data_IF_280386609815
#
_entry.id   IF_280386609815
#
_cell.length_a   1.000
_cell.length_b   1.000
_cell.length_c   1.000
_cell.angle_alpha   90.00
_cell.angle_beta   90.00
_cell.angle_gamma   90.00
#
_symmetry.space_group_name_H-M   'P 1'
#
loop_
_entity.id
_entity.type
_entity.pdbx_description
1 polymer ?
#
# COMPACT_ATOMS: atom_id res chain seq x y z
N UNK A 1 27.65 45.07 -5.74
CA UNK A 1 27.41 43.82 -6.31
C UNK A 1 27.20 42.32 -5.51
N UNK A 2 26.59 42.84 -5.18
CA UNK A 2 25.80 40.92 -4.00
C UNK A 2 24.66 40.58 -4.35
N UNK A 3 23.97 40.76 -5.34
CA UNK A 3 22.25 40.90 -5.29
C UNK A 3 21.94 39.86 -6.69
N UNK A 4 22.88 39.30 -7.44
CA UNK A 4 22.89 39.08 -8.50
C UNK A 4 23.38 37.29 -8.25
N UNK A 5 24.12 36.95 -7.35
CA UNK A 5 24.39 35.61 -7.06
C UNK A 5 23.21 34.87 -6.23
N UNK A 6 22.48 35.65 -5.80
CA UNK A 6 21.22 34.99 -4.58
C UNK A 6 20.27 34.98 -5.35
N UNK A 7 20.22 35.26 -6.38
CA UNK A 7 18.95 35.36 -7.84
C UNK A 7 19.10 33.76 -8.21
N UNK A 8 20.21 33.92 -8.72
CA UNK A 8 20.81 32.30 -9.39
C UNK A 8 20.85 30.80 -8.76
N UNK A 9 21.06 31.36 -7.04
CA UNK A 9 20.68 29.96 -6.62
C UNK A 9 19.43 29.91 -6.28
N UNK A 10 18.74 30.76 -5.91
CA UNK A 10 16.93 30.69 -6.64
C UNK A 10 16.68 29.87 -7.74
N UNK A 11 16.62 30.43 -8.94
CA UNK A 11 16.27 30.08 -9.81
C UNK A 11 16.81 28.61 -10.04
N UNK A 12 17.98 27.87 -9.71
CA UNK A 12 18.22 26.72 -9.96
C UNK A 12 17.70 25.26 -8.98
N UNK A 13 17.12 26.26 -8.00
CA UNK A 13 16.26 24.94 -6.90
C UNK A 13 14.78 24.70 -7.04
N UNK A 14 13.96 25.58 -8.25
CA UNK A 14 13.37 26.02 -8.73
C UNK A 14 12.76 24.76 -9.71
N UNK A 15 13.88 24.22 -10.56
CA UNK A 15 13.71 23.11 -11.65
C UNK A 15 13.87 21.82 -11.22
N UNK A 16 13.50 21.76 -9.77
CA UNK A 16 14.01 20.34 -9.39
C UNK A 16 12.23 19.99 -8.26
N UNK A 17 11.25 20.58 -9.13
CA UNK A 17 9.76 20.98 -8.20
C UNK A 17 9.48 20.01 -8.93
N UNK A 18 8.90 18.40 -8.25
CA UNK A 18 8.46 17.48 -8.34
C UNK A 18 7.22 17.99 -8.72
N UNK A 19 6.23 17.71 -10.08
CA UNK A 19 4.96 17.94 -10.25
C UNK A 19 4.36 17.26 -9.50
N UNK A 20 3.19 17.56 -8.82
CA UNK A 20 1.93 16.82 -7.77
C UNK A 20 1.70 15.79 -8.40
N UNK A 21 1.00 16.13 -9.81
CA UNK A 21 0.30 15.27 -10.72
C UNK A 21 1.35 13.89 -11.17
N UNK A 22 2.77 14.56 -11.19
CA UNK A 22 3.69 12.73 -11.27
C UNK A 22 3.76 11.95 -9.98
N UNK A 23 3.68 12.77 -8.90
CA UNK A 23 3.46 12.03 -7.36
C UNK A 23 2.16 11.19 -7.63
N UNK A 24 0.95 11.93 -7.79
CA UNK A 24 -0.61 11.49 -7.92
C UNK A 24 -0.01 10.05 -8.62
N UNK A 25 -0.12 10.38 -9.73
CA UNK A 25 -0.25 9.09 -11.08
C UNK A 25 0.67 7.87 -10.10
N UNK A 26 1.90 8.25 -9.71
CA UNK A 26 2.56 7.18 -9.31
C UNK A 26 2.36 6.34 -8.06
N UNK A 27 1.70 7.52 -7.22
CA UNK A 27 1.16 6.57 -6.06
C UNK A 27 -0.52 5.92 -6.46
N UNK A 28 -1.01 6.38 -7.06
CA UNK A 28 -2.35 6.04 -7.71
C UNK A 28 -1.51 4.29 -8.59
N UNK A 29 -0.57 4.36 -9.69
CA UNK A 29 -0.44 3.15 -10.30
C UNK A 29 0.59 2.01 -9.26
N UNK A 30 1.06 2.50 -7.78
CA UNK A 30 1.80 1.56 -6.96
C UNK A 30 0.04 1.13 -6.20
N UNK A 31 -1.15 1.44 -5.87
CA UNK A 31 -2.18 1.10 -5.14
C UNK A 31 -2.51 0.06 -6.00
N UNK A 32 -3.04 0.27 -7.55
CA UNK A 32 -2.95 -0.59 -8.66
C UNK A 32 -2.34 -1.89 -8.09
N UNK A 33 -1.14 -1.70 -8.41
CA UNK A 33 -0.51 -2.79 -8.26
C UNK A 33 -0.35 -3.67 -7.40
N UNK A 34 -0.47 -3.29 -6.31
CA UNK A 34 -0.40 -4.21 -4.68
C UNK A 34 -2.32 -4.40 -4.57
N UNK A 35 -2.76 -3.86 -5.38
CA UNK A 35 -4.70 -4.57 -5.77
C UNK A 35 -4.87 -5.62 -6.48
N UNK A 36 -3.81 -5.99 -6.98
CA UNK A 36 -4.08 -7.29 -8.29
C UNK A 36 -3.21 -7.96 -7.72
N UNK A 37 -2.41 -8.21 -6.22
CA UNK A 37 -2.50 -9.50 -5.62
C UNK A 37 -1.84 -10.62 -6.70
N UNK A 38 -0.60 -10.32 -7.30
CA UNK A 38 -0.04 -11.06 -7.85
C UNK A 38 1.00 -11.61 -7.26
N UNK A 39 1.85 -12.89 -7.35
CA UNK A 39 2.69 -13.52 -6.70
C UNK A 39 3.79 -12.63 -6.20
N UNK A 40 3.84 -11.39 -6.21
CA UNK A 40 4.89 -10.32 -5.71
C UNK A 40 4.51 -9.59 -4.86
N UNK A 41 3.31 -8.87 -5.17
CA UNK A 41 2.23 -7.93 -4.28
C UNK A 41 1.81 -8.75 -3.09
N UNK A 42 1.26 -9.86 -3.03
CA UNK A 42 0.19 -10.47 -2.40
C UNK A 42 0.88 -10.07 -0.84
N UNK A 43 1.53 -10.33 -0.36
CA UNK A 43 2.46 -9.76 1.13
C UNK A 43 2.09 -9.11 1.46
N UNK A 44 1.99 -7.79 1.00
CA UNK A 44 1.70 -6.81 0.97
C UNK A 44 0.51 -6.07 0.68
N UNK A 45 -0.10 -6.59 -0.43
CA UNK A 45 -1.44 -6.17 -0.80
C UNK A 45 -2.57 -6.63 -0.28
N UNK A 46 -2.57 -7.64 0.74
CA UNK A 46 -3.51 -7.98 1.21
C UNK A 46 -3.99 -7.36 2.77
N UNK A 47 -2.80 -6.32 3.16
CA UNK A 47 -3.95 -5.21 4.24
C UNK A 47 -4.80 -4.45 3.93
N UNK A 48 -4.57 -4.20 2.25
CA UNK A 48 -5.66 -3.32 1.66
C UNK A 48 -7.39 -3.79 1.63
N UNK A 49 -7.11 -5.24 1.88
CA UNK A 49 -8.18 -5.90 1.75
C UNK A 49 -9.02 -6.22 3.06
N UNK A 50 -8.21 -6.28 3.94
CA UNK A 50 -8.56 -6.57 6.22
C UNK A 50 -9.40 -5.49 6.26
N UNK A 51 -9.41 -4.41 5.29
CA UNK A 51 -10.56 -3.14 5.62
C UNK A 51 -11.38 -2.62 4.53
N UNK A 52 -11.70 -3.94 3.84
CA UNK A 52 -12.87 -3.78 2.86
C UNK A 52 -13.91 -2.43 2.60
N UNK A 53 -13.21 -1.38 1.55
CA UNK A 53 -13.83 -0.24 1.35
C UNK A 53 -12.97 0.56 0.07
N UNK A 54 -13.06 2.12 0.41
CA UNK A 54 -12.49 2.55 -0.81
C UNK A 54 -11.61 3.43 -0.64
N UNK A 55 -10.78 3.13 -1.87
CA UNK A 55 -9.28 4.27 -1.83
C UNK A 55 -9.49 5.39 -2.76
N UNK A 56 -9.61 6.69 -2.73
CA UNK A 56 -9.70 7.61 -3.53
C UNK A 56 -8.12 8.63 -3.21
N UNK A 57 -7.33 8.53 -4.86
CA UNK A 57 -6.76 9.42 -4.86
C UNK A 57 -6.87 10.54 -4.95
N UNK A 58 -7.06 11.54 -4.79
CA UNK A 58 -7.28 13.31 -4.95
C UNK A 58 -5.70 14.14 -5.51
N UNK A 59 -5.85 14.68 -5.84
CA UNK A 59 -5.02 16.05 -6.49
C UNK A 59 -6.23 17.25 -6.72
N UNK A 60 -5.15 18.12 -5.48
CA UNK A 60 -5.95 19.24 -5.35
C UNK A 60 -7.53 19.53 -5.00
N UNK A 61 -8.21 18.19 -4.53
CA UNK A 61 -9.53 18.39 -4.02
C UNK A 61 -9.99 17.26 -5.36
N UNK A 62 -9.45 17.37 -6.13
CA UNK A 62 -10.08 16.67 -7.22
C UNK A 62 -10.12 15.18 -6.98
N UNK A 63 -10.69 14.35 -7.38
CA UNK A 63 -10.67 12.40 -7.89
C UNK A 63 -10.12 12.55 -9.21
N UNK A 64 -8.78 11.49 -8.98
CA UNK A 64 -7.66 10.76 -9.77
C UNK A 64 -8.12 9.68 -9.83
N UNK A 65 -8.33 8.49 -8.81
CA UNK A 65 -8.77 7.14 -8.67
C UNK A 65 -9.47 6.89 -7.68
N UNK A 66 -10.27 5.78 -8.31
CA UNK A 66 -10.65 4.76 -7.20
C UNK A 66 -11.01 3.66 -7.45
N UNK A 67 -10.43 3.03 -6.14
CA UNK A 67 -10.11 1.69 -5.85
C UNK A 67 -11.39 1.16 -5.01
N UNK A 68 -12.73 0.54 -5.45
CA UNK A 68 -13.63 -0.32 -4.61
C UNK A 68 -13.14 -1.20 -4.53
N UNK A 69 -12.16 -1.56 -3.30
CA UNK A 69 -11.74 -2.82 -3.16
C UNK A 69 -12.83 -3.74 -2.97
N UNK A 70 -13.95 -3.87 -2.63
CA UNK A 70 -15.21 -4.96 -2.22
C UNK A 70 -15.55 -5.15 -3.97
N UNK A 71 -15.45 -4.56 -5.06
CA UNK A 71 -15.40 -4.67 -6.15
C UNK A 71 -14.42 -5.68 -6.74
N UNK A 72 -13.21 -4.91 -7.04
CA UNK A 72 -11.97 -6.11 -6.98
C UNK A 72 -11.68 -7.13 -6.18
N UNK A 73 -11.88 -6.75 -5.09
CA UNK A 73 -11.93 -8.29 -4.36
C UNK A 73 -12.97 -9.94 -5.22
N UNK A 74 -14.09 -9.37 -5.48
CA UNK A 74 -15.16 -9.75 -6.02
C UNK A 74 -15.03 -10.42 -7.44
N UNK A 75 -13.91 -9.38 -8.23
CA UNK A 75 -13.56 -10.14 -9.80
C UNK A 75 -12.12 -10.83 -9.33
N UNK A 76 -11.96 -11.04 -8.72
CA UNK A 76 -10.35 -12.06 -8.13
C UNK A 76 -10.52 -13.44 -8.06
N UNK A 77 -9.60 -13.99 -9.38
CA UNK A 77 -10.43 -15.67 -9.97
C UNK A 77 -10.86 -16.02 -8.36
N UNK A 78 -12.22 -16.94 -8.86
CA UNK A 78 -12.39 -17.89 -7.60
C UNK A 78 -11.89 -19.08 -7.71
N UNK A 79 -10.65 -19.47 -7.90
CA UNK A 79 -9.26 -20.92 -8.25
C UNK A 79 -8.26 -20.44 -7.67
N UNK A 80 -7.22 -21.55 -7.43
CA UNK A 80 -5.97 -21.76 -7.23
C UNK A 80 -5.33 -20.95 -8.66
N UNK A 81 -5.14 -19.92 -8.37
CA UNK A 81 -4.12 -19.39 -9.96
C UNK A 81 -2.57 -19.51 -9.45
N UNK A 82 -2.55 -19.86 -8.27
CA UNK A 82 -0.85 -19.76 -8.33
C UNK A 82 -0.18 -21.29 -7.85
N UNK A 83 -1.41 -22.65 -8.02
CA UNK A 83 -0.95 -24.16 -7.56
C UNK A 83 -0.32 -24.10 -5.83
N UNK A 84 -0.93 -24.90 -5.76
CA UNK A 84 -1.04 -25.81 -4.38
C UNK A 84 0.34 -25.71 -3.20
N UNK A 85 1.75 -25.07 -3.76
CA UNK A 85 2.48 -25.00 -3.50
C UNK A 85 2.73 -23.40 -2.24
N UNK A 86 1.85 -21.98 -2.40
CA UNK A 86 1.72 -21.07 -1.62
C UNK A 86 0.54 -21.59 -0.57
N UNK A 87 -0.26 -22.19 -0.33
CA UNK A 87 -0.93 -22.25 0.62
C UNK A 87 -0.31 -22.62 1.75
N UNK A 88 0.60 -23.56 1.67
CA UNK A 88 0.94 -24.01 2.91
C UNK A 88 2.47 -22.93 3.31
N UNK A 89 3.02 -22.31 2.73
CA UNK A 89 4.11 -21.28 2.86
C UNK A 89 3.40 -20.10 3.40
N UNK A 90 1.75 -19.98 3.03
CA UNK A 90 1.29 -18.35 3.64
C UNK A 90 0.97 -19.43 5.26
N UNK A 91 0.14 -20.58 5.31
CA UNK A 91 0.10 -20.58 6.59
C UNK A 91 1.06 -20.66 7.62
N UNK A 92 2.20 -20.76 6.75
CA UNK A 92 3.63 -21.08 8.06
C UNK A 92 3.97 -19.66 7.55
N UNK A 93 3.72 -18.74 6.78
CA UNK A 93 4.19 -17.16 7.21
C UNK A 93 3.20 -16.41 8.21
N UNK A 94 1.74 -16.53 7.62
CA UNK A 94 1.35 -15.97 8.78
C UNK A 94 0.77 -16.70 10.17
N UNK A 95 1.57 -17.41 10.14
CA UNK A 95 1.59 -18.37 11.40
C UNK A 95 2.58 -17.38 12.41
N UNK A 96 4.02 -17.00 11.81
CA UNK A 96 5.64 -16.49 12.26
C UNK A 96 4.79 -15.02 12.18
N UNK A 97 3.68 -14.43 11.55
CA UNK A 97 3.94 -12.93 11.62
C UNK A 97 2.92 -13.07 12.68
N UNK A 98 2.16 -13.99 13.21
CA UNK A 98 0.62 -13.36 14.14
C UNK A 98 1.89 -13.94 15.28
N UNK A 99 2.35 -14.47 15.70
CA UNK A 99 3.79 -14.94 16.81
C UNK A 99 4.12 -13.84 17.11
N UNK A 100 4.93 -13.17 15.89
CA UNK A 100 5.54 -11.63 16.29
C UNK A 100 4.66 -10.83 16.88
N UNK A 101 3.90 -10.30 15.68
CA UNK A 101 3.05 -9.40 16.55
C UNK A 101 2.25 -9.61 17.65
N UNK A 102 1.63 -10.73 18.21
CA UNK A 102 1.96 -11.12 19.54
C UNK A 102 2.76 -10.81 20.55
N UNK A 103 3.93 -11.22 20.19
CA UNK A 103 4.97 -10.70 21.32
C UNK A 103 5.31 -9.23 21.27
N UNK A 104 5.21 -8.56 19.92
CA UNK A 104 5.32 -7.17 19.92
C UNK A 104 4.45 -6.43 20.85
N UNK A 105 3.24 -6.74 20.65
CA UNK A 105 1.94 -6.06 21.48
C UNK A 105 2.03 -6.47 22.86
N UNK A 106 2.58 -7.55 23.13
CA UNK A 106 2.67 -7.74 24.97
C UNK A 106 3.73 -7.01 24.94
N UNK A 107 4.87 -6.79 24.60
CA UNK A 107 6.01 -6.31 25.07
C UNK A 107 5.49 -4.51 24.65
N UNK A 108 4.56 -4.17 24.33
CA UNK A 108 4.48 -2.65 24.39
C UNK A 108 3.06 -2.67 25.08
N UNK A 109 3.17 -3.55 25.94
CA UNK A 109 1.44 -3.35 27.15
C UNK A 109 0.04 -3.22 26.25
N UNK A 110 0.31 -3.95 24.68
CA UNK A 110 -1.14 -3.52 23.66
C UNK A 110 -2.02 -4.88 24.24
N UNK A 111 -2.91 -4.49 24.35
CA UNK A 111 -4.05 -6.19 24.12
C UNK A 111 -4.28 -6.25 23.27
N UNK A 112 -4.16 -7.98 23.41
CA UNK A 112 -3.77 -9.17 22.12
C UNK A 112 -5.76 -9.80 22.34
N UNK A 113 -5.77 -9.53 21.04
CA UNK A 113 -7.52 -10.67 20.83
C UNK A 113 -7.62 -11.44 20.31
N UNK A 114 -7.47 -12.95 20.86
CA UNK A 114 -7.69 -13.99 20.07
C UNK A 114 -8.73 -14.28 19.83
N UNK A 115 -8.78 -14.06 18.39
CA UNK A 115 -9.83 -14.77 17.55
C UNK A 115 -10.31 -16.80 18.01
N UNK A 116 -11.17 -16.73 19.37
CA UNK A 116 -11.24 -17.67 19.81
C UNK A 116 -12.45 -17.85 20.81
N UNK A 117 -13.40 -17.40 20.18
CA UNK A 117 -14.89 -17.18 20.80
C UNK A 117 -16.17 -17.73 19.00
#
# INVERSE_FOLDING_TARGET
MVGEEQEDHKKSLCQTQMRPEWLCDWIAANIQRLTEMDYTTMDYGGIFYERIGEIVVLLDGEEKAVFNLGAMLSELPKGDPWGFTIRELRKERFGKWKERTIKERLEAGLLVVNPTE
#
